data_IF_848541293347
#
_entry.id   IF_848541293347
#
_cell.length_a   1.000
_cell.length_b   1.000
_cell.length_c   1.000
_cell.angle_alpha   90.00
_cell.angle_beta   90.00
_cell.angle_gamma   90.00
#
_symmetry.space_group_name_H-M   'P 1'
#
loop_
_entity.id
_entity.type
_entity.pdbx_description
1 polymer ?
#
# COMPACT_ATOMS: atom_id res chain seq x y z
N UNK A 1 4.92 16.49 -14.30
CA UNK A 1 5.53 16.82 -15.07
C UNK A 1 6.01 18.35 -15.41
N UNK A 2 6.74 18.79 -15.05
CA UNK A 2 7.07 20.61 -14.80
C UNK A 2 7.80 20.93 -15.83
N UNK A 3 8.84 20.27 -15.33
CA UNK A 3 9.85 20.84 -16.52
C UNK A 3 9.93 20.69 -17.81
N UNK A 4 8.79 20.40 -18.56
CA UNK A 4 8.39 19.81 -19.71
C UNK A 4 7.46 21.58 -20.56
N UNK A 5 7.27 22.25 -19.45
CA UNK A 5 6.26 23.29 -19.16
C UNK A 5 7.62 24.56 -19.37
N UNK A 6 8.77 24.93 -19.11
CA UNK A 6 9.62 25.83 -18.74
C UNK A 6 9.86 26.61 -20.10
N UNK A 7 10.61 25.39 -21.06
CA UNK A 7 11.01 26.04 -22.58
C UNK A 7 11.48 24.73 -23.18
N UNK A 8 11.31 25.45 -24.84
CA UNK A 8 11.70 23.98 -25.64
C UNK A 8 12.87 23.10 -25.45
N UNK A 9 14.18 23.89 -25.08
CA UNK A 9 15.39 23.33 -24.82
C UNK A 9 15.49 22.52 -23.08
N UNK A 10 14.82 23.14 -22.18
CA UNK A 10 14.22 22.67 -20.82
C UNK A 10 13.68 20.92 -21.22
N UNK A 11 12.50 21.11 -22.08
CA UNK A 11 11.98 19.85 -22.54
C UNK A 11 12.76 19.04 -23.45
N UNK A 12 13.59 19.01 -24.41
CA UNK A 12 15.05 18.02 -25.18
C UNK A 12 15.68 17.93 -23.92
N UNK A 13 16.19 18.74 -23.16
CA UNK A 13 17.21 18.34 -21.98
C UNK A 13 16.67 16.91 -20.88
N UNK A 14 15.30 17.36 -20.82
CA UNK A 14 14.37 16.16 -19.95
C UNK A 14 14.39 15.09 -20.77
N UNK A 15 13.63 15.60 -21.64
CA UNK A 15 14.07 13.80 -22.98
C UNK A 15 14.46 13.07 -23.58
N UNK A 16 16.23 13.72 -23.28
CA UNK A 16 17.26 13.24 -23.27
C UNK A 16 17.30 12.31 -22.16
N UNK A 17 17.12 12.89 -21.01
CA UNK A 17 17.90 12.48 -19.27
C UNK A 17 16.98 11.01 -19.11
N UNK A 18 17.31 10.10 -19.40
CA UNK A 18 16.04 9.09 -18.99
C UNK A 18 16.22 8.80 -16.89
N UNK A 19 17.01 8.97 -16.22
CA UNK A 19 17.01 9.34 -15.58
C UNK A 19 15.89 10.17 -14.37
N UNK A 20 15.34 11.40 -15.25
CA UNK A 20 14.57 12.11 -14.67
C UNK A 20 13.13 11.11 -14.90
N UNK A 21 13.15 10.50 -15.42
CA UNK A 21 11.75 9.90 -15.78
C UNK A 21 11.59 8.49 -14.63
N UNK A 22 12.57 8.41 -13.45
CA UNK A 22 12.49 7.50 -12.84
C UNK A 22 11.41 7.41 -11.99
N UNK A 23 10.54 7.99 -11.92
CA UNK A 23 9.32 8.58 -10.74
C UNK A 23 8.45 9.38 -11.84
N UNK A 24 7.31 8.35 -11.69
CA UNK A 24 5.99 8.70 -12.12
C UNK A 24 4.73 8.84 -10.89
N UNK A 25 4.27 9.75 -10.53
CA UNK A 25 3.78 10.65 -9.52
C UNK A 25 1.83 11.04 -10.59
N UNK A 26 0.79 10.20 -9.60
CA UNK A 26 -0.10 10.63 -10.65
C UNK A 26 -1.06 10.95 -9.32
N UNK A 27 -1.38 12.42 -9.66
CA UNK A 27 -2.36 13.09 -8.32
C UNK A 27 -4.03 12.63 -9.22
N UNK A 28 -4.82 11.46 -8.61
CA UNK A 28 -6.24 11.88 -9.18
C UNK A 28 -6.74 12.74 -8.25
N UNK A 29 -7.77 13.41 -9.06
CA UNK A 29 -8.48 14.21 -8.27
C UNK A 29 -9.81 13.55 -8.71
N UNK A 30 -11.02 13.58 -7.85
CA UNK A 30 -12.26 12.81 -8.21
C UNK A 30 -12.76 14.07 -9.26
N UNK A 31 -13.59 13.71 -9.92
CA UNK A 31 -14.54 14.75 -10.63
C UNK A 31 -15.81 14.92 -9.64
N UNK A 32 -15.94 16.14 -9.50
CA UNK A 32 -17.15 16.65 -8.86
C UNK A 32 -18.48 15.73 -9.50
N UNK A 33 -19.00 15.08 -8.32
CA UNK A 33 -19.98 14.11 -8.72
C UNK A 33 -21.03 14.45 -9.43
N UNK A 34 -21.82 13.70 -9.93
CA UNK A 34 -23.04 14.76 -11.10
C UNK A 34 -24.61 15.12 -10.29
N UNK A 35 -24.37 14.88 -8.32
CA UNK A 35 -24.88 15.71 -7.93
C UNK A 35 -24.79 17.30 -7.47
N UNK A 36 -23.77 17.79 -8.23
CA UNK A 36 -23.82 19.34 -7.99
C UNK A 36 -24.43 19.60 -8.72
N UNK A 37 -25.40 20.35 -8.04
CA UNK A 37 -26.69 21.06 -9.10
C UNK A 37 -26.25 22.55 -9.89
N UNK A 38 -25.09 22.92 -9.29
CA UNK A 38 -24.93 24.06 -9.86
C UNK A 38 -23.59 24.01 -11.40
N UNK A 39 -24.04 22.54 -11.92
CA UNK A 39 -22.90 22.47 -13.33
C UNK A 39 -24.24 22.02 -14.09
N UNK A 40 -24.38 22.81 -15.24
CA UNK A 40 -25.54 23.01 -16.24
C UNK A 40 -25.43 21.51 -16.71
N UNK A 41 -26.00 20.88 -17.53
CA UNK A 41 -25.86 19.76 -18.27
C UNK A 41 -25.07 19.66 -19.38
N UNK A 42 -25.13 21.30 -20.26
CA UNK A 42 -24.56 21.35 -21.23
C UNK A 42 -22.93 21.25 -21.35
N UNK A 43 -22.39 21.74 -19.81
CA UNK A 43 -20.69 22.03 -19.43
C UNK A 43 -20.48 20.80 -19.07
N UNK A 44 -21.34 19.43 -18.90
CA UNK A 44 -20.63 18.08 -18.43
C UNK A 44 -20.42 17.23 -19.50
N UNK A 45 -19.02 17.26 -19.71
CA UNK A 45 -18.07 16.35 -20.77
C UNK A 45 -19.02 14.76 -21.20
N UNK A 46 -19.21 14.63 -21.92
CA UNK A 46 -20.22 13.13 -22.22
C UNK A 46 -19.43 12.22 -21.56
N UNK A 47 -18.44 12.40 -21.16
CA UNK A 47 -17.42 11.03 -19.89
C UNK A 47 -16.23 11.35 -19.58
N UNK A 48 -16.05 11.99 -18.54
CA UNK A 48 -15.04 12.27 -17.52
C UNK A 48 -14.63 11.47 -17.34
N UNK A 49 -14.98 10.56 -17.18
CA UNK A 49 -13.99 9.32 -16.39
C UNK A 49 -13.29 8.50 -17.67
N UNK A 50 -14.07 8.46 -18.88
CA UNK A 50 -12.72 7.48 -19.81
C UNK A 50 -12.31 9.05 -20.21
N UNK A 51 -11.92 10.23 -20.09
CA UNK A 51 -11.00 11.25 -20.69
C UNK A 51 -9.75 10.77 -19.35
N UNK A 52 -10.42 10.87 -17.87
CA UNK A 52 -9.35 10.25 -16.79
C UNK A 52 -8.46 9.15 -17.09
N UNK A 53 -9.14 8.34 -17.66
CA UNK A 53 -8.95 6.69 -17.81
C UNK A 53 -7.44 6.81 -18.84
N UNK A 54 -7.74 7.83 -20.07
CA UNK A 54 -7.12 7.50 -21.47
C UNK A 54 -6.04 8.46 -20.84
N UNK A 55 -5.97 9.33 -20.08
CA UNK A 55 -5.32 10.41 -19.74
C UNK A 55 -3.83 9.80 -18.87
N UNK A 56 -4.43 8.83 -18.18
CA UNK A 56 -4.06 8.20 -16.69
C UNK A 56 -2.94 7.13 -18.09
N UNK A 57 -3.61 6.60 -19.09
CA UNK A 57 -2.72 5.49 -19.44
C UNK A 57 -1.82 6.25 -20.28
N UNK A 58 -2.33 7.40 -21.50
CA UNK A 58 -1.54 8.00 -22.37
C UNK A 58 -0.02 8.24 -20.87
N UNK A 59 -0.37 8.92 -19.85
CA UNK A 59 0.60 9.31 -19.19
C UNK A 59 1.62 7.92 -18.67
N UNK A 60 1.30 7.33 -18.41
CA UNK A 60 1.98 5.61 -18.15
C UNK A 60 2.73 5.36 -19.39
N UNK A 61 2.31 5.28 -20.62
CA UNK A 61 2.58 4.54 -21.75
C UNK A 61 3.87 5.61 -21.97
N UNK A 62 3.64 6.72 -22.00
CA UNK A 62 4.36 8.19 -22.23
C UNK A 62 6.05 7.74 -20.90
N UNK A 63 5.69 7.43 -20.09
CA UNK A 63 6.50 7.19 -19.00
C UNK A 63 7.44 5.98 -18.76
N UNK A 64 6.92 5.23 -19.16
CA UNK A 64 7.67 3.65 -19.93
C UNK A 64 8.75 3.94 -20.56
N UNK A 65 8.05 4.43 -21.72
CA UNK A 65 8.67 5.07 -23.31
C UNK A 65 9.95 5.55 -23.00
N UNK A 66 10.00 6.43 -21.84
CA UNK A 66 11.35 7.28 -21.48
C UNK A 66 11.71 6.56 -20.46
N UNK A 67 11.56 5.53 -19.48
CA UNK A 67 12.32 5.80 -18.38
C UNK A 67 13.39 4.46 -18.87
N UNK A 68 14.36 4.75 -19.16
CA UNK A 68 15.21 3.87 -19.09
C UNK A 68 16.15 3.45 -17.52
N UNK A 69 15.87 3.49 -16.60
CA UNK A 69 15.98 3.30 -15.42
C UNK A 69 15.91 2.33 -15.16
N UNK A 70 16.51 1.07 -14.19
CA UNK A 70 16.68 -0.23 -13.62
C UNK A 70 15.68 -0.04 -12.53
N UNK A 71 16.00 0.53 -12.13
CA UNK A 71 14.53 0.96 -10.90
C UNK A 71 13.70 2.63 -10.73
N UNK A 72 12.24 2.01 -11.14
CA UNK A 72 11.56 2.92 -11.42
C UNK A 72 10.59 3.20 -10.52
N UNK A 73 9.63 3.89 -10.02
CA UNK A 73 8.91 4.24 -9.05
C UNK A 73 7.38 4.67 -9.70
N UNK A 74 6.78 4.09 -9.02
CA UNK A 74 4.67 4.44 -9.74
C UNK A 74 3.96 4.81 -8.33
N UNK A 75 3.61 6.08 -8.61
CA UNK A 75 3.04 6.61 -7.31
C UNK A 75 1.57 7.37 -7.96
N UNK A 76 0.43 6.32 -7.65
CA UNK A 76 -1.10 6.63 -7.78
C UNK A 76 -1.64 6.98 -6.38
N UNK A 77 -1.99 8.44 -6.04
CA UNK A 77 -2.53 8.85 -5.18
C UNK A 77 -4.43 9.43 -5.25
N UNK A 78 -4.90 9.16 -5.01
CA UNK A 78 -6.18 9.44 -5.17
C UNK A 78 -6.60 10.58 -3.85
N UNK A 79 -6.92 11.86 -3.92
CA UNK A 79 -7.02 13.33 -3.11
C UNK A 79 -8.71 12.72 -2.20
N UNK A 80 -9.53 12.10 -3.10
CA UNK A 80 -10.99 11.87 -2.16
C UNK A 80 -11.08 10.44 -1.53
N UNK A 81 -11.68 10.54 -0.92
CA UNK A 81 -12.05 8.68 -0.26
C UNK A 81 -13.32 8.49 -0.63
N UNK A 82 -14.09 8.95 -0.72
CA UNK A 82 -15.67 8.26 -1.20
C UNK A 82 -16.29 8.47 -2.07
N UNK A 83 -16.43 8.92 -2.76
CA UNK A 83 -17.03 8.90 -3.96
C UNK A 83 -17.19 8.64 -4.92
N UNK A 84 -16.31 8.11 -5.95
CA UNK A 84 -15.71 7.09 -7.17
C UNK A 84 -16.29 6.02 -7.53
N UNK A 85 -17.45 5.90 -7.72
CA UNK A 85 -18.21 4.44 -7.96
C UNK A 85 -17.84 4.06 -9.60
N UNK A 86 -16.80 4.63 -10.31
CA UNK A 86 -16.12 4.60 -11.54
C UNK A 86 -15.73 3.27 -11.76
N UNK A 87 -15.92 2.72 -12.75
CA UNK A 87 -15.17 1.78 -13.35
C UNK A 87 -12.91 1.96 -12.49
N UNK A 88 -12.61 0.64 -12.36
CA UNK A 88 -11.27 0.52 -11.56
C UNK A 88 -10.17 1.50 -12.70
N UNK A 89 -9.64 2.42 -12.55
CA UNK A 89 -8.65 2.98 -13.09
C UNK A 89 -6.97 2.10 -13.15
N UNK A 90 -7.07 1.18 -12.03
CA UNK A 90 -6.12 0.32 -12.09
C UNK A 90 -6.25 -1.19 -13.21
N UNK A 91 -7.49 -1.48 -13.09
CA UNK A 91 -8.18 -2.38 -14.00
C UNK A 91 -7.89 -1.76 -15.39
N UNK A 92 -7.92 -0.91 -16.15
CA UNK A 92 -7.51 -0.15 -17.48
C UNK A 92 -5.75 -0.37 -17.70
N UNK A 93 -5.17 -0.82 -16.73
CA UNK A 93 -3.37 -1.55 -17.06
C UNK A 93 -3.40 -2.23 -17.32
N UNK A 94 -2.98 -3.19 -18.53
CA UNK A 94 -2.09 -4.78 -18.19
C UNK A 94 -1.11 -4.84 -17.75
N UNK A 95 -1.06 -6.30 -17.68
CA UNK A 95 0.01 -7.11 -17.25
C UNK A 95 1.59 -6.34 -17.44
N UNK A 96 1.73 -5.93 -18.54
CA UNK A 96 2.97 -6.12 -18.93
C UNK A 96 3.12 -4.08 -18.16
N UNK A 97 2.00 -3.32 -17.66
CA UNK A 97 2.33 -2.05 -17.53
C UNK A 97 3.09 -2.19 -16.25
N UNK A 98 3.43 -3.76 -15.56
CA UNK A 98 3.91 -3.55 -14.47
C UNK A 98 5.15 -4.10 -14.24
N UNK A 99 5.85 -4.60 -15.22
CA UNK A 99 7.13 -5.83 -15.06
C UNK A 99 8.03 -5.13 -14.65
N UNK A 100 8.72 -3.96 -15.29
CA UNK A 100 9.71 -3.16 -14.59
C UNK A 100 9.58 -2.42 -13.32
N UNK A 101 8.48 -2.20 -12.65
CA UNK A 101 7.96 -1.38 -11.45
C UNK A 101 8.89 -2.34 -10.08
N UNK A 102 9.81 -1.04 -10.13
CA UNK A 102 10.77 -1.56 -8.48
C UNK A 102 10.09 -1.11 -7.29
N UNK A 103 9.12 -0.03 -7.43
CA UNK A 103 8.61 0.50 -6.07
C UNK A 103 7.40 1.21 -6.68
N UNK A 104 5.99 0.73 -5.79
CA UNK A 104 4.91 0.77 -6.17
C UNK A 104 4.20 1.32 -4.78
N UNK A 105 3.54 2.49 -4.90
CA UNK A 105 2.82 3.50 -4.21
C UNK A 105 1.45 3.78 -4.02
N UNK A 106 0.30 3.14 -3.76
CA UNK A 106 -1.15 3.51 -3.56
C UNK A 106 -1.55 3.78 -2.85
N UNK A 107 -2.08 5.25 -2.86
CA UNK A 107 -2.44 5.88 -1.93
C UNK A 107 -4.54 6.01 -1.93
N UNK A 108 -4.74 5.49 -0.80
CA UNK A 108 -6.15 5.53 -0.71
C UNK A 108 -6.75 5.20 -1.76
N UNK A 109 -6.42 4.23 -2.30
CA UNK A 109 -7.06 3.22 -3.07
C UNK A 109 -8.49 2.39 -2.87
N UNK A 110 -9.34 1.86 -3.72
CA UNK A 110 -10.72 1.16 -3.11
C UNK A 110 -9.98 -0.71 -3.14
N UNK A 111 -10.20 -1.21 -1.92
CA UNK A 111 -10.33 -2.26 -2.01
C UNK A 111 -10.27 -2.98 -3.23
N UNK A 112 -11.41 -2.70 -4.20
CA UNK A 112 -11.82 -3.34 -5.34
C UNK A 112 -10.86 -3.31 -6.46
N UNK A 113 -10.34 -1.94 -6.69
CA UNK A 113 -9.08 -1.61 -7.75
C UNK A 113 -7.65 -2.29 -7.91
N UNK A 114 -7.14 -2.48 -5.99
CA UNK A 114 -6.01 -3.03 -5.97
C UNK A 114 -6.64 -4.82 -6.61
N UNK A 115 -7.79 -5.19 -6.16
CA UNK A 115 -8.08 -6.89 -6.02
C UNK A 115 -8.09 -7.44 -7.72
N UNK A 116 -8.18 -6.26 -8.28
CA UNK A 116 -8.39 -6.30 -9.98
C UNK A 116 -6.57 -6.73 -10.39
N UNK A 117 -5.26 -5.97 -9.98
CA UNK A 117 -4.28 -6.37 -10.21
C UNK A 117 -4.20 -7.96 -10.69
N UNK A 118 -3.44 -7.85 -11.74
CA UNK A 118 -2.55 -9.18 -11.96
C UNK A 118 -2.05 -10.00 -10.92
N UNK A 119 -2.49 -11.05 -10.87
CA UNK A 119 -1.52 -11.87 -9.40
C UNK A 119 0.28 -11.73 -9.69
N UNK A 120 0.28 -11.72 -11.50
CA UNK A 120 2.23 -11.80 -11.78
C UNK A 120 2.64 -11.10 -12.38
N UNK A 121 1.92 -9.61 -12.40
CA UNK A 121 2.12 -8.25 -12.80
C UNK A 121 3.69 -7.91 -12.20
N UNK A 122 3.96 -8.21 -10.96
CA UNK A 122 5.39 -7.14 -10.66
C UNK A 122 6.49 -8.30 -10.19
N UNK A 123 6.64 -8.86 -11.10
CA UNK A 123 8.47 -9.71 -11.11
C UNK A 123 9.41 -8.86 -10.80
N UNK A 124 9.54 -7.62 -10.77
CA UNK A 124 10.64 -6.52 -10.26
C UNK A 124 10.32 -5.94 -9.29
N UNK A 125 9.29 -6.01 -8.34
CA UNK A 125 8.90 -5.00 -7.55
C UNK A 125 9.22 -5.15 -5.95
N UNK A 126 10.47 -4.37 -5.26
CA UNK A 126 10.95 -4.69 -4.65
C UNK A 126 10.76 -3.60 -2.62
N UNK A 127 9.38 -2.52 -3.48
CA UNK A 127 8.93 -1.92 -2.41
C UNK A 127 7.21 -1.69 -2.45
N UNK A 128 6.60 -2.09 -1.48
CA UNK A 128 4.81 -1.68 -1.56
C UNK A 128 4.68 -1.08 -0.44
N UNK A 129 3.95 0.20 -0.89
CA UNK A 129 3.32 0.99 -0.36
C UNK A 129 1.60 1.08 -0.78
N UNK A 130 1.26 0.38 0.45
CA UNK A 130 -0.65 0.62 0.25
C UNK A 130 -1.54 1.11 1.31
N UNK A 131 -2.23 1.97 0.78
CA UNK A 131 -3.28 2.47 1.72
C UNK A 131 -4.54 2.24 1.35
N UNK A 132 -5.19 1.42 1.70
CA UNK A 132 -6.61 0.47 1.06
C UNK A 132 -7.82 1.34 1.89
N UNK A 133 -8.87 1.97 1.08
CA UNK A 133 -10.12 2.09 2.05
C UNK A 133 -11.42 0.89 1.44
N UNK A 134 -12.34 0.82 2.44
CA UNK A 134 -13.66 0.21 1.98
C UNK A 134 -12.81 -1.54 1.71
N UNK A 135 -12.58 -2.41 2.65
CA UNK A 135 -12.36 -3.47 2.69
C UNK A 135 -13.26 -4.40 3.03
N UNK A 136 -14.07 -4.02 3.82
CA UNK A 136 -15.50 -4.39 4.54
C UNK A 136 -16.18 -5.85 4.20
N UNK A 137 -17.20 -5.01 3.00
CA UNK A 137 -17.97 -6.02 2.25
C UNK A 137 -17.19 -6.45 0.81
N UNK A 138 -16.37 -6.17 0.38
CA UNK A 138 -15.53 -6.52 -0.97
C UNK A 138 -15.17 -7.53 -0.33
N UNK A 139 -13.95 -8.10 0.62
CA UNK A 139 -13.19 -8.96 1.05
C UNK A 139 -13.78 -10.42 0.78
N UNK A 140 -15.00 -10.27 1.92
CA UNK A 140 -15.86 -11.37 2.49
C UNK A 140 -16.36 -12.15 1.21
N UNK A 141 -16.40 -11.18 -0.25
CA UNK A 141 -16.99 -11.64 -1.60
C UNK A 141 -15.50 -12.04 -2.55
N UNK A 142 -14.61 -11.59 -2.26
CA UNK A 142 -13.36 -11.43 -3.06
C UNK A 142 -12.23 -12.36 -2.82
N UNK A 143 -12.18 -12.83 -1.85
CA UNK A 143 -10.71 -13.15 -0.92
C UNK A 143 -9.77 -11.94 -0.37
N UNK A 144 -8.70 -12.28 -0.12
CA UNK A 144 -7.51 -11.75 -0.44
C UNK A 144 -6.94 -11.02 -1.50
N UNK A 145 -6.63 -9.91 -1.23
CA UNK A 145 -5.33 -8.99 -2.72
C UNK A 145 -3.87 -10.12 -3.36
N UNK A 146 -3.89 -11.02 -4.01
CA UNK A 146 -3.26 -11.43 -4.67
C UNK A 146 -2.63 -11.20 -5.45
N UNK A 147 -2.32 -10.01 -6.23
CA UNK A 147 -1.59 -9.43 -6.90
C UNK A 147 0.10 -9.48 -6.51
N UNK A 148 0.18 -9.00 -5.30
CA UNK A 148 1.58 -9.51 -5.16
C UNK A 148 2.19 -10.66 -4.37
N UNK A 149 1.74 -11.82 -4.31
CA UNK A 149 1.70 -12.95 -4.20
C UNK A 149 2.76 -13.91 -4.50
N UNK A 150 2.93 -13.60 -5.53
CA UNK A 150 4.00 -14.34 -6.81
C UNK A 150 5.39 -13.12 -6.64
N UNK A 151 5.67 -11.69 -6.01
CA UNK A 151 6.40 -10.67 -6.34
C UNK A 151 7.78 -11.38 -6.09
N UNK A 152 8.69 -12.18 -6.35
CA UNK A 152 9.81 -12.72 -6.30
C UNK A 152 10.90 -11.86 -5.18
N UNK A 153 10.77 -10.62 -5.43
CA UNK A 153 11.69 -9.43 -5.44
C UNK A 153 11.44 -8.59 -4.39
N UNK A 154 10.21 -8.80 -3.78
CA UNK A 154 9.99 -7.81 -2.86
C UNK A 154 9.90 -7.88 -1.55
N UNK A 155 10.52 -7.21 -0.64
CA UNK A 155 11.23 -7.15 0.51
C UNK A 155 10.76 -6.21 1.39
N UNK A 156 10.25 -5.15 1.16
CA UNK A 156 9.42 -3.68 1.73
C UNK A 156 8.01 -3.69 1.31
N UNK A 157 7.57 -3.88 2.83
CA UNK A 157 5.50 -3.56 2.50
C UNK A 157 5.44 -2.82 3.78
N UNK A 158 4.95 -1.77 3.31
CA UNK A 158 4.26 -0.36 4.30
C UNK A 158 2.62 -0.50 3.94
N UNK A 159 1.81 -0.67 5.11
CA UNK A 159 0.28 -1.06 4.87
C UNK A 159 -0.49 -0.24 5.76
N UNK A 160 -1.66 0.60 5.15
CA UNK A 160 -2.21 1.45 5.95
C UNK A 160 -4.06 1.18 5.47
N UNK A 161 -4.63 1.50 7.07
CA UNK A 161 -5.48 1.70 6.59
C UNK A 161 -6.29 0.60 6.55
N UNK A 162 -6.53 -0.97 6.45
CA UNK A 162 -7.09 -1.83 6.51
C UNK A 162 -8.21 -2.12 7.35
N UNK A 163 -8.89 -1.33 8.36
CA UNK A 163 -9.64 -1.24 9.19
C UNK A 163 -10.97 -2.26 8.89
N UNK A 164 -10.53 -3.65 9.18
CA UNK A 164 -11.76 -4.98 8.50
C UNK A 164 -12.27 -5.45 9.55
N UNK A 165 -13.56 -5.32 10.44
CA UNK A 165 -13.19 -5.98 11.56
C UNK A 165 -13.50 -7.84 11.16
N UNK A 166 -12.46 -8.24 11.83
CA UNK A 166 -12.49 -9.31 12.00
C UNK A 166 -11.48 -10.79 10.82
N UNK A 167 -11.09 -9.68 9.33
CA UNK A 167 -10.83 -10.70 8.14
C UNK A 167 -9.31 -10.19 8.53
N UNK A 168 -8.38 -10.65 8.60
CA UNK A 168 -7.10 -10.86 7.96
C UNK A 168 -6.19 -12.37 7.68
N UNK A 169 -5.61 -12.17 6.51
CA UNK A 169 -4.77 -11.23 5.70
C UNK A 169 -5.33 -10.83 4.81
N UNK A 170 -5.85 -9.53 4.65
CA UNK A 170 -6.09 -8.45 3.26
C UNK A 170 -5.30 -8.35 1.89
N UNK A 171 -4.32 -8.80 2.71
CA UNK A 171 -3.03 -9.03 1.23
C UNK A 171 -1.98 -10.53 1.47
N UNK A 172 -2.44 -10.90 0.58
CA UNK A 172 -1.40 -12.40 0.08
C UNK A 172 0.01 -11.35 -0.31
N UNK A 173 1.45 -12.02 0.41
CA UNK A 173 2.62 -11.39 0.31
C UNK A 173 3.49 -12.75 0.54
N UNK A 174 4.31 -12.67 -0.52
CA UNK A 174 5.56 -13.69 -0.06
C UNK A 174 6.82 -13.47 1.36
N UNK A 175 5.89 -13.87 2.40
CA UNK A 175 5.94 -13.29 3.62
C UNK A 175 7.46 -13.58 4.07
N UNK A 176 7.66 -15.52 3.47
CA UNK A 176 9.50 -15.59 3.46
C UNK A 176 10.16 -14.52 2.99
N UNK A 177 10.73 -13.52 2.36
CA UNK A 177 11.60 -13.21 1.85
C UNK A 177 11.18 -11.41 2.33
N UNK A 178 10.57 -11.09 3.17
CA UNK A 178 10.24 -9.66 3.41
C UNK A 178 11.24 -9.36 4.69
N UNK A 179 11.78 -8.48 4.46
CA UNK A 179 12.82 -7.51 5.78
C UNK A 179 12.02 -6.92 6.03
N UNK A 180 11.69 -6.17 5.54
CA UNK A 180 10.65 -4.91 5.85
C UNK A 180 9.27 -4.55 6.18
N UNK A 181 8.38 -4.86 7.40
CA UNK A 181 7.13 -5.04 7.20
C UNK A 181 6.45 -4.09 8.45
N UNK A 182 5.69 -2.57 7.66
CA UNK A 182 4.95 -1.51 8.09
C UNK A 182 3.43 -1.93 8.27
N UNK A 183 2.90 -2.08 9.27
CA UNK A 183 1.25 -2.13 9.50
C UNK A 183 1.16 -1.09 10.44
N UNK A 184 0.19 0.07 9.81
CA UNK A 184 -0.54 0.80 10.42
C UNK A 184 -1.51 0.75 10.97
N UNK A 185 -2.27 -0.60 10.41
CA UNK A 185 -3.72 -0.94 11.09
C UNK A 185 -3.70 -1.62 12.20
N UNK A 186 -4.90 -1.87 13.02
CA UNK A 186 -4.96 -2.59 13.61
C UNK A 186 -4.91 -3.98 13.16
N UNK A 187 -4.11 -5.03 13.66
CA UNK A 187 -3.91 -6.43 13.35
C UNK A 187 -4.23 -7.74 14.40
N UNK A 188 -5.11 -8.75 13.83
CA UNK A 188 -5.25 -9.26 15.03
C UNK A 188 -4.24 -10.45 15.20
N UNK A 189 -4.69 -11.34 16.75
CA UNK A 189 -3.42 -11.95 17.25
C UNK A 189 -3.01 -13.49 15.78
N UNK A 190 -4.32 -13.43 15.72
CA UNK A 190 -4.10 -14.36 15.06
C UNK A 190 -2.31 -14.11 13.43
N UNK A 191 -2.94 -13.08 13.46
CA UNK A 191 -1.82 -12.83 12.51
C UNK A 191 0.03 -13.17 12.67
N UNK A 192 -0.68 -13.17 13.75
CA UNK A 192 1.34 -12.82 14.76
C UNK A 192 0.98 -14.79 14.37
N UNK A 193 0.80 -15.59 14.82
CA UNK A 193 1.10 -16.72 14.32
C UNK A 193 0.89 -16.95 13.32
N UNK A 194 0.93 -16.74 12.58
CA UNK A 194 -0.02 -17.45 11.14
C UNK A 194 1.06 -16.56 10.11
N UNK A 195 1.46 -15.82 9.77
CA UNK A 195 2.56 -14.47 9.02
C UNK A 195 3.42 -14.24 9.51
N UNK A 196 3.76 -13.93 11.09
CA UNK A 196 5.09 -12.72 11.59
C UNK A 196 6.17 -14.41 11.20
N UNK A 197 5.96 -15.77 11.86
CA UNK A 197 6.62 -16.87 11.98
C UNK A 197 7.33 -17.11 10.69
N UNK A 198 6.35 -16.70 9.60
CA UNK A 198 6.67 -17.18 8.25
C UNK A 198 7.82 -15.90 7.90
N UNK A 199 8.42 -15.15 8.46
CA UNK A 199 9.55 -13.69 8.34
C UNK A 199 11.19 -14.08 8.75
N UNK A 200 11.67 -15.08 7.99
CA UNK A 200 13.17 -15.37 8.62
C UNK A 200 13.95 -14.03 8.91
N UNK A 201 13.91 -13.49 7.44
CA UNK A 201 14.80 -12.39 7.21
C UNK A 201 14.03 -10.91 7.41
N UNK A 202 13.65 -10.93 8.38
CA UNK A 202 12.74 -9.73 9.07
C UNK A 202 13.84 -8.81 9.67
N UNK A 203 14.17 -7.61 9.57
CA UNK A 203 15.21 -6.70 9.83
C UNK A 203 14.59 -5.76 10.63
N UNK A 204 13.33 -5.46 10.05
CA UNK A 204 12.23 -4.37 10.55
C UNK A 204 10.51 -4.51 10.61
N UNK A 205 10.44 -4.28 11.90
CA UNK A 205 8.77 -4.90 12.12
C UNK A 205 8.54 -3.56 12.67
N UNK A 206 7.48 -3.01 12.19
CA UNK A 206 6.65 -1.87 12.66
C UNK A 206 4.78 -2.41 12.85
N UNK A 207 4.39 -2.76 13.68
CA UNK A 207 2.97 -3.14 13.81
C UNK A 207 2.28 -2.17 15.01
N UNK A 208 0.99 -2.09 14.79
CA UNK A 208 -0.33 -1.77 15.40
C UNK A 208 -1.24 -2.89 16.10
N UNK A 209 -1.37 -3.81 17.04
CA UNK A 209 -2.22 -4.25 18.00
C UNK A 209 -3.66 -4.09 17.57
N UNK A 210 -4.28 -5.29 17.26
CA UNK A 210 -5.71 -4.80 16.93
C UNK A 210 -6.38 -5.32 18.41
N UNK A 211 -7.76 -4.64 18.43
CA UNK A 211 -8.67 -4.45 19.85
C UNK A 211 -9.15 -5.94 20.02
N UNK A 212 -9.35 -6.63 19.27
CA UNK A 212 -9.45 -7.87 19.50
C UNK A 212 -8.51 -8.43 20.54
N UNK A 213 -7.30 -8.15 20.51
CA UNK A 213 -6.71 -9.26 21.55
C UNK A 213 -6.78 -8.78 23.04
N UNK A 214 -7.60 -7.31 22.71
CA UNK A 214 -7.45 -6.94 24.39
C UNK A 214 -8.50 -7.20 25.03
N UNK A 215 -10.01 -7.23 24.28
CA UNK A 215 -11.71 -6.90 24.83
C UNK A 215 -11.61 -8.06 25.60
N UNK A 216 -10.80 -9.56 25.02
CA UNK A 216 -11.25 -10.89 25.58
C UNK A 216 -10.97 -11.52 26.50
N UNK A 217 -9.83 -11.17 27.36
CA UNK A 217 -9.09 -11.81 28.45
C UNK A 217 -8.62 -13.43 27.79
N UNK A 218 -8.17 -12.83 26.26
CA UNK A 218 -7.39 -14.31 25.49
C UNK A 218 -5.89 -13.44 25.53
N UNK A 219 -5.11 -13.92 26.62
CA UNK A 219 -3.46 -13.96 26.79
C UNK A 219 -2.86 -14.00 25.46
N UNK A 220 -1.82 -12.96 24.68
CA UNK A 220 -1.66 -13.31 23.56
C UNK A 220 -0.37 -14.44 23.87
N UNK A 221 -0.77 -15.48 23.09
CA UNK A 221 -0.54 -16.86 23.15
C UNK A 221 0.92 -16.97 23.61
N UNK A 222 1.95 -17.64 24.40
CA UNK A 222 2.98 -17.54 24.96
C UNK A 222 3.75 -18.38 23.84
N UNK A 223 3.41 -18.10 22.31
CA UNK A 223 4.54 -18.07 21.52
C UNK A 223 6.06 -17.37 21.19
N UNK A 224 7.06 -18.40 21.08
CA UNK A 224 8.24 -17.62 20.90
C UNK A 224 8.72 -17.56 19.69
N UNK A 225 8.75 -16.15 19.34
CA UNK A 225 9.49 -15.72 17.89
C UNK A 225 10.70 -15.97 17.61
N UNK A 226 11.44 -16.33 16.81
CA UNK A 226 13.09 -15.71 16.67
C UNK A 226 12.95 -15.23 15.09
N UNK A 227 13.84 -13.61 15.28
CA UNK A 227 13.60 -12.83 13.95
C UNK A 227 15.54 -12.75 14.02
N UNK A 228 16.15 -13.58 13.78
CA UNK A 228 18.15 -13.66 13.92
C UNK A 228 18.03 -12.40 13.29
N UNK A 229 17.68 -11.70 12.24
CA UNK A 229 18.56 -10.39 11.85
C UNK A 229 17.46 -8.87 12.08
N UNK A 230 16.32 -9.66 13.14
CA UNK A 230 15.54 -8.08 13.35
C UNK A 230 16.37 -6.74 14.31
N UNK A 231 16.45 -5.97 13.74
CA UNK A 231 17.12 -4.63 14.06
C UNK A 231 16.48 -3.45 14.87
N UNK A 232 15.01 -3.29 14.51
CA UNK A 232 14.10 -2.42 14.99
C UNK A 232 12.97 -3.28 14.95
N UNK A 233 12.28 -2.92 15.83
CA UNK A 233 10.78 -3.12 16.37
C UNK A 233 10.31 -1.86 17.21
N UNK A 234 9.26 -1.86 16.34
CA UNK A 234 8.11 -0.59 16.76
C UNK A 234 6.69 -1.36 16.79
N UNK A 235 6.06 -1.42 17.93
CA UNK A 235 4.76 -1.39 18.16
C UNK A 235 4.10 -0.47 19.23
N UNK A 236 3.16 -0.04 18.03
CA UNK A 236 2.37 1.08 18.67
C UNK A 236 1.09 0.55 19.68
N UNK A 237 1.04 1.25 20.23
CA UNK A 237 0.46 0.58 21.57
C UNK A 237 -1.35 1.97 21.59
N UNK A 238 -2.34 1.45 21.20
CA UNK A 238 -3.56 2.30 21.56
C UNK A 238 -4.04 2.29 22.97
N UNK A 239 -3.64 4.03 23.76
CA UNK A 239 -3.74 3.97 24.50
C UNK A 239 -5.38 4.07 25.42
N UNK A 240 -5.99 2.62 25.84
CA UNK A 240 -7.37 2.76 26.05
C UNK A 240 -7.07 3.53 27.63
N UNK A 241 -7.94 4.58 27.86
CA UNK A 241 -7.58 4.93 28.97
C UNK A 241 -8.76 4.36 30.06
N UNK A 242 -7.87 3.12 31.02
CA UNK A 242 -8.68 2.60 31.89
C UNK A 242 -8.09 0.96 32.52
N UNK A 243 -7.15 0.90 31.80
CA UNK A 243 -6.82 -0.62 32.02
C UNK A 243 -5.10 -0.86 31.65
N UNK A 244 -4.05 -1.33 32.84
CA UNK A 244 -2.65 -1.77 32.20
C UNK A 244 -2.66 -2.77 31.20
N UNK A 245 -1.69 -2.29 30.44
CA UNK A 245 -1.18 -3.30 29.26
C UNK A 245 -0.53 -3.87 29.80
N UNK A 246 0.14 -6.03 29.67
CA UNK A 246 0.76 -6.78 29.38
C UNK A 246 1.37 -7.25 28.31
N UNK A 247 2.85 -6.67 27.46
CA UNK A 247 2.63 -7.71 26.42
C UNK A 247 3.62 -9.13 26.85
N UNK A 248 3.80 -9.81 26.00
CA UNK A 248 4.51 -11.13 25.98
C UNK A 248 5.69 -10.30 25.99
N UNK A 249 6.87 -10.84 26.90
CA UNK A 249 8.17 -10.45 26.64
C UNK A 249 8.60 -11.27 25.01
N UNK A 250 9.04 -9.82 24.57
CA UNK A 250 9.74 -10.49 23.75
C UNK A 250 12.00 -10.82 24.01
N UNK A 251 11.58 -12.35 24.37
CA UNK A 251 12.87 -12.78 24.87
C UNK A 251 13.27 -13.35 24.09
N UNK A 252 14.55 -12.77 23.19
CA UNK A 252 15.93 -13.72 22.51
C UNK A 252 16.88 -12.26 21.69
N UNK A 253 16.19 -10.89 21.59
CA UNK A 253 17.20 -10.06 21.44
C UNK A 253 18.50 -9.71 21.74
N UNK A 254 19.85 -10.49 21.35
CA UNK A 254 20.79 -10.83 21.85
C UNK A 254 21.47 -9.49 21.06
N UNK A 255 21.51 -8.28 21.23
CA UNK A 255 22.29 -7.15 21.00
C UNK A 255 21.42 -5.92 20.32
N UNK A 256 21.56 -4.82 20.81
CA UNK A 256 21.36 -3.39 20.58
C UNK A 256 20.13 -2.78 19.95
N UNK A 257 18.62 -3.65 20.68
CA UNK A 257 17.52 -3.20 19.87
C UNK A 257 16.87 -1.85 20.79
N UNK A 258 16.73 -0.67 19.94
CA UNK A 258 15.73 0.04 20.34
C UNK A 258 14.38 0.14 19.87
N UNK A 259 13.34 -0.88 20.98
CA UNK A 259 12.03 -0.78 21.29
C UNK A 259 11.44 0.19 21.64
N UNK A 260 10.73 1.47 20.84
CA UNK A 260 9.91 2.28 20.91
C UNK A 260 8.50 1.77 20.83
N UNK A 261 8.33 2.10 22.43
CA UNK A 261 6.52 1.91 22.54
C UNK A 261 6.41 3.42 22.70
N UNK A 262 5.63 4.08 21.56
CA UNK A 262 5.32 4.82 21.00
C UNK A 262 3.61 5.28 20.92
N UNK A 263 3.19 6.01 21.98
CA UNK A 263 2.41 6.47 22.33
C UNK A 263 1.13 6.93 21.41
N UNK A 264 0.30 6.28 20.85
CA UNK A 264 -0.78 7.22 19.84
C UNK A 264 -1.54 8.34 20.18
N UNK A 265 -0.79 9.51 19.74
CA UNK A 265 -1.39 10.76 19.97
C UNK A 265 -3.18 10.44 19.45
N UNK A 266 -4.09 10.22 20.03
CA UNK A 266 -5.20 10.31 19.59
C UNK A 266 -5.79 11.72 18.87
N UNK A 267 -6.41 11.78 17.77
CA UNK A 267 -7.31 12.84 17.37
C UNK A 267 -8.41 12.91 17.43
#
# INVERSE_FOLDING_TARGET
MVLCRVCKEWKEVAEAYSPLWATLRLFIMELPGDDDPNVPDSARPHNPLRALEQGVANCLRTWKRKTKASSIQLQIIFLQRELYRGPSLLGTLGPTDFQRITKLSLCRVRYRDVSQLPRNGFPALEDLILTIYNVGDYRKKTGPIRAFEESPLLRRVAVDELVSGGFFPVLALPWRQLSHLVLKSPIPTEFFNTHLSDCPHLSHLSVLPGYDSLRWGHSIPKQTWSWPNITNITIGVWEYAGAGFSFPFLLGCHQSQRVEILPSCGR
#
